data_IF_105156890176
#
_entry.id   IF_105156890176
#
_cell.length_a   1.000
_cell.length_b   1.000
_cell.length_c   1.000
_cell.angle_alpha   90.00
_cell.angle_beta   90.00
_cell.angle_gamma   90.00
#
_symmetry.space_group_name_H-M   'P 1'
#
loop_
_entity.id
_entity.type
_entity.pdbx_description
1 polymer ?
#
# COMPACT_ATOMS: atom_id res chain seq x y z
N UNK A 1 -16.25 17.20 11.18
CA UNK A 1 -15.64 17.78 9.84
C UNK A 1 -14.26 17.65 9.74
N UNK A 2 -13.57 18.18 10.56
CA UNK A 2 -12.12 17.42 10.70
C UNK A 2 -11.53 16.14 10.60
N UNK A 3 -12.31 15.03 11.39
CA UNK A 3 -12.17 13.78 10.82
C UNK A 3 -12.66 12.94 9.97
N UNK A 4 -13.38 13.50 9.03
CA UNK A 4 -13.62 13.54 7.64
C UNK A 4 -12.74 13.77 6.56
N UNK A 5 -12.08 15.21 6.93
CA UNK A 5 -11.29 15.13 5.83
C UNK A 5 -9.99 14.59 6.29
N UNK A 6 -9.71 14.18 7.13
CA UNK A 6 -8.59 13.64 6.90
C UNK A 6 -8.42 12.26 6.73
N UNK A 7 -9.01 11.32 6.94
CA UNK A 7 -9.24 9.92 5.70
C UNK A 7 -9.76 9.94 4.43
N UNK A 8 -10.09 11.38 4.19
CA UNK A 8 -10.37 11.63 2.79
C UNK A 8 -8.87 11.80 2.20
N UNK A 9 -8.21 12.88 3.07
CA UNK A 9 -6.62 12.95 2.64
C UNK A 9 -5.45 11.81 2.23
N UNK A 10 -5.91 10.60 3.21
CA UNK A 10 -5.57 9.51 3.01
C UNK A 10 -5.54 8.74 2.03
N UNK A 11 -7.14 8.45 2.21
CA UNK A 11 -7.34 8.14 0.29
C UNK A 11 -7.09 8.80 -0.63
N UNK A 12 -6.94 9.84 -0.90
CA UNK A 12 -6.17 10.76 -1.70
C UNK A 12 -4.75 10.90 -2.13
N UNK A 13 -4.02 10.05 -1.17
CA UNK A 13 -2.77 9.87 -1.29
C UNK A 13 -2.26 8.47 -1.85
N UNK A 14 -2.99 7.97 -1.21
CA UNK A 14 -3.16 6.05 -0.93
C UNK A 14 -3.54 5.59 -2.62
N UNK A 15 -3.64 6.60 -3.31
CA UNK A 15 -4.90 6.27 -4.39
C UNK A 15 -3.77 6.67 -5.63
N UNK A 16 -3.13 7.95 -5.36
CA UNK A 16 -1.19 7.89 -6.21
C UNK A 16 -0.53 7.12 -6.02
N UNK A 17 -0.70 6.56 -4.94
CA UNK A 17 0.89 5.94 -4.55
C UNK A 17 0.27 4.30 -4.92
N UNK A 18 -0.65 3.90 -4.69
CA UNK A 18 -1.16 2.36 -5.19
C UNK A 18 -1.53 2.54 -6.81
N UNK A 19 -2.20 3.63 -7.14
CA UNK A 19 -2.38 3.63 -8.78
C UNK A 19 -0.76 3.97 -9.89
N UNK A 20 0.14 4.87 -9.23
CA UNK A 20 0.94 4.70 -9.81
C UNK A 20 2.27 4.12 -9.56
N UNK A 21 1.89 2.48 -8.73
CA UNK A 21 3.30 2.08 -8.42
C UNK A 21 2.34 0.26 -9.31
N UNK A 22 1.02 0.91 -9.41
CA UNK A 22 0.52 -0.31 -10.02
C UNK A 22 0.37 -0.50 -11.24
N UNK A 23 0.26 0.62 -12.05
CA UNK A 23 0.44 1.06 -13.48
C UNK A 23 1.98 0.64 -14.07
N UNK A 24 3.17 1.48 -12.95
CA UNK A 24 4.69 0.63 -13.03
C UNK A 24 5.05 -0.60 -13.13
N UNK A 25 4.10 -1.38 -11.94
CA UNK A 25 4.56 -2.81 -12.18
C UNK A 25 3.99 -3.76 -13.17
N UNK A 26 2.81 -2.65 -13.66
CA UNK A 26 1.70 -3.72 -14.94
C UNK A 26 2.40 -3.86 -16.11
N UNK A 27 2.81 -1.85 -16.59
CA UNK A 27 3.36 -1.49 -17.98
C UNK A 27 4.67 -2.13 -18.05
N UNK A 28 5.57 -1.34 -16.99
CA UNK A 28 7.10 -1.52 -17.01
C UNK A 28 7.82 -2.66 -16.06
N UNK A 29 7.30 -4.05 -15.50
CA UNK A 29 8.13 -4.31 -14.77
C UNK A 29 9.72 -4.64 -14.67
N UNK A 30 9.91 -5.18 -16.12
CA UNK A 30 11.60 -5.02 -16.36
C UNK A 30 12.24 -3.67 -15.99
N UNK A 31 11.40 -2.71 -16.21
CA UNK A 31 12.16 -1.45 -15.83
C UNK A 31 12.27 -1.13 -14.54
N UNK A 32 11.35 -1.67 -13.94
CA UNK A 32 11.28 -1.31 -11.88
C UNK A 32 12.48 -2.60 -11.46
N UNK A 33 12.35 -3.58 -12.13
CA UNK A 33 13.33 -4.83 -11.92
C UNK A 33 14.98 -3.64 -11.66
N UNK A 34 14.99 -3.36 -13.21
CA UNK A 34 16.52 -2.88 -13.51
C UNK A 34 16.39 -1.63 -12.38
N UNK A 35 15.67 -0.56 -12.04
CA UNK A 35 15.74 0.11 -11.01
C UNK A 35 16.71 -0.28 -9.64
N UNK A 36 15.47 -1.40 -9.47
CA UNK A 36 15.43 -2.20 -7.89
C UNK A 36 16.99 -2.83 -7.85
N UNK A 37 17.42 -3.61 -9.29
CA UNK A 37 18.54 -4.95 -9.38
C UNK A 37 19.11 -4.83 -10.65
N UNK A 38 20.09 -3.92 -10.64
CA UNK A 38 20.26 -3.36 -12.36
C UNK A 38 21.03 -4.45 -12.77
N UNK A 39 21.27 -5.59 -12.67
CA UNK A 39 21.87 -6.60 -12.94
C UNK A 39 21.13 -7.83 -13.37
N UNK A 40 19.85 -7.58 -12.62
CA UNK A 40 19.04 -9.29 -12.29
C UNK A 40 17.85 -9.65 -13.66
N UNK A 41 18.22 -10.90 -13.83
CA UNK A 41 17.17 -11.32 -14.66
C UNK A 41 16.17 -11.69 -14.01
N UNK A 42 15.04 -11.22 -14.13
CA UNK A 42 13.40 -11.26 -13.96
C UNK A 42 13.17 -12.66 -14.19
N UNK A 43 12.84 -13.74 -13.33
CA UNK A 43 12.30 -15.15 -13.92
C UNK A 43 10.72 -14.41 -14.05
N UNK A 44 10.50 -15.45 -14.82
CA UNK A 44 8.73 -15.19 -15.89
C UNK A 44 7.69 -15.47 -14.30
N UNK A 45 8.02 -16.51 -13.74
CA UNK A 45 7.23 -16.57 -12.52
C UNK A 45 7.20 -15.12 -11.83
N UNK A 46 7.99 -14.53 -11.51
CA UNK A 46 8.07 -12.98 -10.55
C UNK A 46 7.26 -12.51 -11.38
N UNK A 47 7.66 -12.20 -12.55
CA UNK A 47 6.75 -11.40 -13.27
C UNK A 47 5.47 -11.42 -13.33
N UNK A 48 4.85 -12.55 -13.84
CA UNK A 48 3.44 -13.03 -13.47
C UNK A 48 2.88 -12.29 -12.48
N UNK A 49 3.93 -12.45 -11.23
CA UNK A 49 3.43 -12.06 -10.04
C UNK A 49 3.08 -10.90 -9.74
N UNK A 50 4.51 -9.67 -10.40
CA UNK A 50 4.63 -8.74 -9.80
C UNK A 50 2.83 -7.66 -10.85
N UNK A 51 2.84 -8.48 -12.20
CA UNK A 51 1.79 -7.72 -12.62
C UNK A 51 0.03 -8.44 -12.38
N UNK A 52 -0.12 -9.71 -11.36
CA UNK A 52 -1.00 -9.90 -10.48
C UNK A 52 -1.31 -9.00 -9.47
N UNK A 53 -0.25 -8.61 -8.88
CA UNK A 53 -0.04 -7.52 -7.53
C UNK A 53 -0.17 -6.02 -7.75
N UNK A 54 -0.17 -5.97 -9.61
CA UNK A 54 -0.06 -4.91 -9.72
C UNK A 54 -2.10 -4.29 -10.13
N UNK A 55 -1.84 -5.37 -11.22
CA UNK A 55 -4.09 -5.62 -10.55
C UNK A 55 -4.28 -5.19 -9.67
N UNK A 56 -3.96 -5.83 -8.81
CA UNK A 56 -4.31 -5.90 -7.27
C UNK A 56 -4.81 -4.30 -6.82
N UNK A 57 -3.27 -3.67 -6.41
CA UNK A 57 -3.08 -2.55 -6.79
C UNK A 57 -3.76 -1.29 -7.07
N UNK A 58 -4.00 -1.58 -8.62
CA UNK A 58 -5.03 -0.89 -8.81
C UNK A 58 -6.31 -0.61 -8.90
N UNK A 59 -7.18 -1.92 -8.63
CA UNK A 59 -8.31 -2.16 -8.00
C UNK A 59 -8.38 -1.77 -6.68
N UNK A 60 -7.53 -1.56 -5.49
CA UNK A 60 -7.32 -1.30 -4.83
C UNK A 60 -6.95 0.31 -4.43
N UNK A 61 -6.35 0.74 -5.27
CA UNK A 61 -6.59 2.38 -6.02
C UNK A 61 -7.90 2.61 -6.55
N UNK A 62 -8.52 2.10 -7.30
CA UNK A 62 -10.06 2.24 -7.67
C UNK A 62 -10.79 2.50 -6.17
N UNK A 63 -10.63 1.31 -5.60
CA UNK A 63 -12.02 1.14 -3.90
C UNK A 63 -11.40 2.56 -3.59
N UNK A 64 -10.18 3.19 -2.73
CA UNK A 64 -9.69 4.13 -2.58
C UNK A 64 -10.03 5.74 -2.99
N UNK A 65 -10.19 5.72 -4.57
CA UNK A 65 -10.73 6.75 -5.60
C UNK A 65 -12.47 6.74 -5.09
N UNK A 66 -12.98 5.91 -5.35
CA UNK A 66 -14.28 6.19 -4.72
C UNK A 66 -14.49 6.10 -3.48
N UNK A 67 -14.11 5.89 -1.97
CA UNK A 67 -14.13 5.93 -0.63
C UNK A 67 -14.43 6.96 -0.10
N UNK A 68 -13.70 8.48 -0.78
CA UNK A 68 -14.37 9.58 -0.05
C UNK A 68 -15.69 10.13 -0.07
N UNK A 69 -16.17 9.34 -1.03
CA UNK A 69 -17.62 9.86 -1.82
C UNK A 69 -19.06 8.51 -0.95
N UNK A 70 -18.61 7.50 -0.33
CA UNK A 70 -19.76 6.55 0.56
C UNK A 70 -19.77 7.16 2.05
N UNK A 71 -20.86 6.76 2.75
CA UNK A 71 -21.37 6.99 3.84
C UNK A 71 -20.16 6.60 4.80
N UNK A 72 -19.79 7.66 5.84
CA UNK A 72 -18.68 7.62 6.78
C UNK A 72 -18.63 6.40 7.38
N UNK A 73 -19.18 5.43 7.99
CA UNK A 73 -19.03 4.03 8.14
C UNK A 73 -18.57 2.90 7.33
N UNK A 74 -19.14 3.31 6.00
CA UNK A 74 -18.55 2.32 5.00
C UNK A 74 -16.43 2.75 4.66
N UNK A 75 -16.50 4.01 4.79
CA UNK A 75 -15.20 4.86 4.56
C UNK A 75 -14.54 4.19 5.62
N UNK A 76 -14.88 4.35 7.05
CA UNK A 76 -14.23 3.80 8.40
C UNK A 76 -14.33 2.03 8.06
N UNK A 77 -14.90 1.68 7.45
CA UNK A 77 -14.67 0.12 7.19
C UNK A 77 -13.50 -0.04 6.57
N UNK A 78 -13.72 0.16 5.25
CA UNK A 78 -12.80 0.34 4.32
C UNK A 78 -11.42 0.40 5.05
N UNK A 79 -10.73 1.77 5.50
CA UNK A 79 -9.87 2.10 6.19
C UNK A 79 -9.42 1.19 7.27
N UNK A 80 -10.26 0.66 8.41
CA UNK A 80 -9.98 -0.32 9.25
C UNK A 80 -9.89 -2.11 8.51
N UNK A 81 -10.49 -2.08 6.79
CA UNK A 81 -9.52 -2.99 6.18
C UNK A 81 -8.38 -2.97 5.91
N UNK A 82 -8.37 -1.67 5.48
CA UNK A 82 -6.58 -1.56 4.61
C UNK A 82 -5.53 -1.13 6.03
N UNK A 83 -5.79 -0.99 7.02
CA UNK A 83 -4.81 -1.03 7.89
C UNK A 83 -4.59 -2.50 8.46
N UNK A 84 -5.75 -3.28 8.76
CA UNK A 84 -5.32 -4.46 8.70
C UNK A 84 -4.53 -5.05 8.19
N UNK A 85 -4.45 -4.88 6.36
CA UNK A 85 -3.73 -5.27 5.16
C UNK A 85 -2.96 -4.98 5.60
N UNK A 86 -2.66 -3.59 5.70
CA UNK A 86 -1.40 -3.09 5.43
C UNK A 86 -0.21 -3.26 6.98
N UNK A 87 -0.76 -3.53 8.07
CA UNK A 87 -0.37 -4.19 9.10
C UNK A 87 0.71 -5.44 9.00
N UNK A 88 -0.56 -6.52 8.56
CA UNK A 88 -0.11 -7.56 7.98
C UNK A 88 1.39 -7.90 6.89
N UNK A 89 1.22 -6.83 6.11
CA UNK A 89 1.87 -6.94 5.10
C UNK A 89 3.33 -6.17 5.46
N UNK A 90 3.30 -5.46 6.01
CA UNK A 90 4.44 -4.75 7.68
C UNK A 90 5.13 -5.82 8.03
N UNK A 91 4.08 -7.30 8.78
CA UNK A 91 4.83 -8.26 9.39
C UNK A 91 5.41 -9.16 8.65
N UNK A 92 4.60 -9.36 7.57
CA UNK A 92 5.61 -9.97 6.67
C UNK A 92 6.82 -9.92 6.00
N UNK A 93 6.81 -8.32 5.64
CA UNK A 93 7.95 -8.25 5.14
C UNK A 93 9.47 -7.81 6.18
N UNK A 94 8.62 -7.21 7.72
CA UNK A 94 9.67 -7.34 8.56
C UNK A 94 10.25 -8.63 8.82
N UNK A 95 9.58 -9.62 9.29
CA UNK A 95 9.65 -11.08 8.88
C UNK A 95 10.80 -11.50 8.17
N UNK A 96 10.50 -11.21 7.05
CA UNK A 96 11.22 -11.88 6.02
C UNK A 96 12.69 -10.66 5.87
N UNK A 97 12.58 -9.82 5.96
CA UNK A 97 13.98 -8.67 6.41
C UNK A 97 14.82 -9.36 7.13
N UNK A 98 14.21 -9.84 8.66
CA UNK A 98 15.30 -9.81 9.50
C UNK A 98 15.83 -11.15 9.44
N UNK A 99 14.65 -12.69 9.16
CA UNK A 99 14.75 -14.05 9.01
C UNK A 99 15.47 -14.73 7.74
N UNK A 100 14.40 -14.22 6.83
CA UNK A 100 15.22 -14.29 5.40
C UNK A 100 15.50 -14.44 4.35
N UNK A 101 15.97 -13.02 4.70
CA UNK A 101 16.39 -12.16 3.18
C UNK A 101 18.31 -12.67 3.99
N UNK A 102 18.54 -12.32 4.85
CA UNK A 102 20.14 -12.72 5.86
C UNK A 102 21.00 -13.27 5.07
N UNK A 103 20.78 -14.24 4.26
CA UNK A 103 22.26 -14.25 2.78
C UNK A 103 21.68 -13.61 1.78
N UNK A 104 20.73 -12.99 1.54
CA UNK A 104 20.50 -12.37 0.48
C UNK A 104 21.37 -10.77 -0.02
N UNK A 105 21.79 -10.25 -1.66
CA UNK A 105 22.67 -9.57 -2.10
C UNK A 105 21.90 -8.28 -1.23
N UNK A 106 22.71 -6.95 -1.01
CA UNK A 106 22.03 -6.13 -0.38
C UNK A 106 21.41 -5.01 -1.04
N UNK A 107 21.63 -5.19 -2.00
CA UNK A 107 21.07 -3.88 -2.96
C UNK A 107 19.71 -4.60 -3.22
N UNK A 108 18.82 -5.97 -3.10
CA UNK A 108 18.08 -6.48 -2.91
C UNK A 108 17.20 -6.59 -1.71
N UNK A 109 17.92 -6.28 -0.59
CA UNK A 109 17.67 -6.24 0.40
C UNK A 109 16.93 -4.91 1.00
N UNK A 110 17.59 -3.88 -0.28
CA UNK A 110 17.10 -2.17 -0.36
C UNK A 110 16.35 -2.42 -0.42
N UNK A 111 15.70 -2.95 -1.83
CA UNK A 111 14.53 -2.73 -2.66
C UNK A 111 13.25 -3.14 -2.05
N UNK A 112 13.32 -4.50 -1.37
CA UNK A 112 12.80 -5.32 -0.30
C UNK A 112 12.20 -4.09 0.82
N UNK A 113 13.08 -4.15 1.48
CA UNK A 113 12.96 -3.39 3.05
C UNK A 113 12.02 -1.75 2.25
N UNK A 114 12.22 -0.96 1.36
CA UNK A 114 11.94 0.24 0.89
C UNK A 114 10.83 0.36 0.31
N UNK A 115 10.39 -1.30 -0.17
CA UNK A 115 8.68 -1.64 -0.51
C UNK A 115 7.81 -1.89 0.56
N UNK A 116 8.53 -2.99 1.64
CA UNK A 116 7.93 -2.65 3.42
C UNK A 116 7.84 -1.61 3.83
N UNK A 117 8.15 -0.51 3.58
CA UNK A 117 8.37 1.12 4.02
C UNK A 117 7.02 1.57 3.77
N UNK A 118 6.50 1.27 2.72
CA UNK A 118 5.77 2.09 1.81
C UNK A 118 4.22 1.35 3.04
N UNK A 119 4.33 0.25 3.11
CA UNK A 119 3.05 -0.77 4.01
C UNK A 119 3.22 0.03 5.05
N UNK A 120 4.21 0.14 6.19
CA UNK A 120 4.09 0.61 7.19
C UNK A 120 3.81 2.18 7.35
N UNK A 121 4.47 2.83 6.43
CA UNK A 121 3.64 4.16 6.33
C UNK A 121 2.43 4.45 6.26
N UNK A 122 1.77 3.64 5.06
CA UNK A 122 0.09 2.91 5.22
C UNK A 122 -0.48 2.96 6.21
N UNK A 123 -0.17 2.08 6.72
CA UNK A 123 -0.36 1.48 8.30
C UNK A 123 -0.32 2.29 9.05
N UNK A 124 0.64 3.07 8.82
CA UNK A 124 0.50 4.59 10.57
C UNK A 124 -0.44 5.49 9.75
N UNK A 125 -0.67 6.14 8.76
CA UNK A 125 -1.50 7.09 8.24
C UNK A 125 -2.61 6.31 8.39
N UNK A 126 -3.29 5.18 8.44
CA UNK A 126 -4.59 4.60 8.59
C UNK A 126 -5.03 4.70 10.09
N UNK A 127 -3.97 4.21 10.79
CA UNK A 127 -3.90 4.24 12.22
C UNK A 127 -4.38 5.33 13.03
N UNK A 128 -3.21 6.25 12.51
CA UNK A 128 -3.51 7.96 12.64
C UNK A 128 -4.78 9.07 12.21
N UNK A 129 -5.60 8.29 11.00
CA UNK A 129 -6.97 8.32 10.27
C UNK A 129 -7.95 7.75 11.63
N UNK A 130 -7.88 6.83 11.88
CA UNK A 130 -8.92 6.28 12.42
C UNK A 130 -9.25 6.26 14.02
N UNK A 131 -7.92 6.95 14.72
CA UNK A 131 -7.53 6.97 16.14
C UNK A 131 -8.48 8.53 16.57
N UNK A 132 -9.07 8.89 15.81
CA UNK A 132 -9.59 10.34 15.99
C UNK A 132 -10.68 9.95 15.79
N UNK A 133 -11.69 10.50 16.68
CA UNK A 133 -13.28 10.01 17.00
C UNK A 133 -13.93 10.99 15.79
N UNK A 134 -15.20 10.19 15.54
CA UNK A 134 -15.93 10.73 14.72
C UNK A 134 -16.12 12.14 15.62
N UNK A 135 -16.43 13.17 14.92
CA UNK A 135 -17.32 14.30 14.69
C UNK A 135 -18.77 13.76 14.93
N UNK A 136 -18.97 14.23 16.22
CA UNK A 136 -20.76 13.94 16.66
C UNK A 136 -21.34 14.59 15.44
N UNK A 137 -22.28 14.09 14.47
CA UNK A 137 -23.02 14.61 13.69
C UNK A 137 -24.36 15.65 14.38
N UNK A 138 -23.96 16.58 14.84
CA UNK A 138 -24.94 17.92 15.32
C UNK A 138 -26.10 17.04 14.79
N UNK A 139 -26.96 16.02 15.02
CA UNK A 139 -28.32 16.04 14.37
C UNK A 139 -29.14 17.10 14.75
N UNK A 140 -29.51 18.33 13.47
CA UNK A 140 -30.17 18.91 13.54
C UNK A 140 -31.64 18.48 13.01
#
# INVERSE_FOLDING_TARGET
>A
TLSSDMLANVFRVHRFIAGGFGLSLLLAPEAVNKAMAPNRVMPIEERLTLQSWAAFMLAVAGIVHAAPFFPPAAQRSIAQSLLVCFTVESIIYGKALVFDLASSPVDYKIGFASTGAIFLGLAVAYGIALAKPLAKSSSA
#
